data_IF_530552233281
#
_entry.id   IF_530552233281
#
_cell.length_a   1.000
_cell.length_b   1.000
_cell.length_c   1.000
_cell.angle_alpha   90.00
_cell.angle_beta   90.00
_cell.angle_gamma   90.00
#
_symmetry.space_group_name_H-M   'P 1'
#
loop_
_entity.id
_entity.type
_entity.pdbx_description
1 polymer ?
#
# COMPACT_ATOMS: atom_id res chain seq x y z
N UNK A 1 -8.07 57.05 -40.54
CA UNK A 1 -7.26 56.19 -39.47
C UNK A 1 -7.82 55.24 -38.64
N UNK A 2 -7.88 54.48 -39.11
CA UNK A 2 -8.90 53.05 -38.22
C UNK A 2 -7.93 52.33 -37.64
N UNK A 3 -7.91 52.34 -36.02
CA UNK A 3 -7.41 51.47 -35.51
C UNK A 3 -7.28 50.22 -35.10
N UNK A 4 -7.24 49.15 -35.44
CA UNK A 4 -7.36 47.86 -35.06
C UNK A 4 -6.83 47.75 -33.87
N UNK A 5 -7.45 47.74 -32.75
CA UNK A 5 -7.38 46.84 -31.32
C UNK A 5 -7.39 45.29 -31.56
N UNK A 6 -5.86 44.87 -32.09
CA UNK A 6 -5.61 43.38 -32.17
C UNK A 6 -5.66 43.12 -30.37
N UNK A 7 -6.91 42.32 -30.07
CA UNK A 7 -7.18 41.72 -28.73
C UNK A 7 -6.70 40.40 -29.09
N UNK A 8 -4.99 40.34 -28.37
CA UNK A 8 -4.38 39.27 -28.43
C UNK A 8 -4.99 38.24 -27.02
N UNK A 9 -6.04 37.42 -27.28
CA UNK A 9 -6.72 36.13 -26.22
C UNK A 9 -5.15 35.59 -25.78
N UNK A 10 -4.63 35.73 -24.62
CA UNK A 10 -3.83 34.57 -24.22
C UNK A 10 -4.61 33.60 -23.57
N UNK A 11 -4.80 32.30 -23.67
CA UNK A 11 -5.40 31.56 -23.38
C UNK A 11 -4.16 30.89 -22.84
N UNK A 12 -4.56 31.29 -21.19
CA UNK A 12 -3.38 30.41 -20.29
C UNK A 12 -4.01 28.98 -20.24
N UNK A 13 -3.40 28.16 -20.93
CA UNK A 13 -3.75 26.90 -20.43
C UNK A 13 -2.96 26.53 -19.23
N UNK A 14 -3.85 26.53 -18.62
CA UNK A 14 -3.54 26.00 -16.96
C UNK A 14 -3.63 24.80 -17.36
N UNK A 15 -2.15 24.25 -17.49
CA UNK A 15 -1.83 22.85 -17.08
C UNK A 15 -2.15 22.25 -15.62
N UNK A 16 -3.16 21.80 -15.31
CA UNK A 16 -3.73 20.64 -14.48
C UNK A 16 -2.67 19.69 -14.46
N UNK A 17 -1.30 19.80 -13.71
CA UNK A 17 -0.81 18.52 -13.45
C UNK A 17 -2.18 17.87 -12.23
N UNK A 18 -2.43 17.45 -12.85
CA UNK A 18 -3.12 15.84 -11.87
C UNK A 18 -1.67 14.98 -11.66
N UNK A 19 -1.27 15.35 -10.56
CA UNK A 19 -0.24 14.52 -9.93
C UNK A 19 -0.86 13.39 -10.01
N UNK A 20 -0.56 12.43 -11.31
CA UNK A 20 -1.01 11.26 -11.64
C UNK A 20 -0.33 10.14 -10.41
N UNK A 21 -1.75 9.67 -9.07
CA UNK A 21 -1.03 9.07 -8.21
C UNK A 21 -1.00 7.64 -8.92
N UNK A 22 0.21 7.39 -9.20
CA UNK A 22 0.74 6.53 -9.64
C UNK A 22 0.11 5.25 -8.81
N UNK A 23 -0.85 4.37 -9.22
CA UNK A 23 -1.25 3.20 -8.77
C UNK A 23 0.16 3.02 -8.54
N UNK A 24 0.53 2.23 -7.82
CA UNK A 24 2.20 1.34 -7.67
C UNK A 24 1.16 0.10 -8.21
N UNK A 25 1.14 -0.36 -9.43
CA UNK A 25 0.09 -1.47 -9.63
C UNK A 25 1.26 -2.84 -9.64
N UNK A 26 0.74 -3.93 -8.92
CA UNK A 26 1.69 -4.94 -9.07
C UNK A 26 2.94 -5.01 -9.40
N UNK A 27 2.76 -4.34 -10.57
CA UNK A 27 4.24 -4.20 -11.00
C UNK A 27 5.38 -3.30 -10.45
N UNK A 28 5.09 -2.39 -9.21
CA UNK A 28 5.86 -1.90 -8.62
C UNK A 28 6.65 -3.10 -7.54
N UNK A 29 5.93 -4.23 -7.23
CA UNK A 29 6.64 -5.06 -6.49
C UNK A 29 7.44 -6.08 -6.80
N UNK A 30 8.59 -6.64 -6.19
CA UNK A 30 9.38 -7.42 -6.95
C UNK A 30 9.13 -8.82 -6.64
N UNK A 31 7.90 -9.38 -7.08
CA UNK A 31 7.20 -10.64 -7.08
C UNK A 31 8.18 -11.91 -7.15
N UNK A 32 9.56 -11.94 -7.62
CA UNK A 32 10.73 -13.33 -7.25
C UNK A 32 11.35 -13.06 -6.09
N UNK A 33 10.90 -12.40 -5.32
CA UNK A 33 11.76 -11.83 -3.95
C UNK A 33 11.03 -12.01 -3.00
N UNK A 34 10.49 -13.35 -2.53
CA UNK A 34 8.81 -13.14 -0.85
C UNK A 34 10.38 -13.08 0.24
N UNK A 35 9.75 -11.78 0.97
CA UNK A 35 10.56 -11.54 2.05
C UNK A 35 9.02 -12.08 3.34
N UNK A 36 9.77 -12.44 4.60
CA UNK A 36 8.93 -12.84 5.78
C UNK A 36 9.59 -12.18 6.91
N UNK A 37 8.58 -11.13 7.34
CA UNK A 37 8.80 -10.32 8.55
C UNK A 37 8.13 -10.75 9.84
N UNK A 38 8.55 -10.80 11.10
CA UNK A 38 7.79 -10.38 12.55
C UNK A 38 7.59 -9.29 13.08
N UNK A 39 6.53 -9.00 12.58
CA UNK A 39 6.17 -7.61 12.70
C UNK A 39 4.81 -7.58 14.04
N UNK A 40 4.96 -6.05 14.51
CA UNK A 40 4.00 -6.08 15.60
C UNK A 40 3.04 -5.17 14.95
N UNK A 41 2.13 -4.88 14.75
CA UNK A 41 1.36 -4.04 13.79
C UNK A 41 1.00 -2.80 14.79
N UNK A 42 1.18 -1.40 14.15
CA UNK A 42 0.94 0.10 14.45
C UNK A 42 -0.03 0.44 13.55
N UNK A 43 -0.63 0.19 13.25
CA UNK A 43 -2.19 0.69 12.49
C UNK A 43 -2.34 -0.03 10.97
N UNK A 44 -4.38 -0.67 11.42
CA UNK A 44 -4.52 -1.42 10.11
C UNK A 44 -5.50 -0.14 9.79
N UNK A 45 -4.97 0.16 8.39
CA UNK A 45 -5.97 1.20 7.79
C UNK A 45 -6.93 0.47 6.60
N UNK A 46 -8.09 0.42 7.41
CA UNK A 46 -8.96 -0.17 6.29
C UNK A 46 -9.89 0.97 5.36
N UNK A 47 -9.14 1.12 3.86
CA UNK A 47 -9.36 2.44 3.19
C UNK A 47 -9.72 1.58 2.09
N UNK A 48 -10.44 2.40 1.05
CA UNK A 48 -10.77 2.25 -0.51
C UNK A 48 -9.64 3.13 -0.96
N UNK A 49 -8.89 2.75 -2.23
CA UNK A 49 -9.04 1.58 -2.70
C UNK A 49 -8.71 0.47 -2.46
N UNK A 50 -7.36 0.26 -1.24
CA UNK A 50 -6.56 -0.22 -0.95
C UNK A 50 -6.17 -0.77 0.61
N UNK A 51 -6.64 -1.48 1.24
CA UNK A 51 -6.17 -1.75 2.77
C UNK A 51 -5.01 -1.83 2.64
N UNK A 52 -3.98 -1.34 3.90
CA UNK A 52 -3.03 -0.98 4.12
C UNK A 52 -2.84 -1.57 5.67
N UNK A 53 -1.25 -2.11 5.92
CA UNK A 53 -1.42 -2.92 7.42
C UNK A 53 -0.08 -2.43 7.49
N UNK A 54 0.14 -1.23 8.64
CA UNK A 54 1.69 -0.40 9.01
C UNK A 54 1.54 -1.30 10.26
N UNK A 55 3.49 -1.47 10.27
CA UNK A 55 4.09 -2.41 11.12
C UNK A 55 5.24 -2.13 11.60
N UNK A 56 6.03 -2.39 12.71
CA UNK A 56 7.12 -2.10 12.46
C UNK A 56 7.71 -3.59 12.64
N UNK A 57 9.80 -3.62 12.30
CA UNK A 57 9.97 -5.00 12.10
C UNK A 57 11.35 -4.38 12.66
N UNK A 58 12.11 -5.51 13.13
CA UNK A 58 13.53 -5.59 13.51
C UNK A 58 14.27 -5.65 12.14
N UNK A 59 15.56 -5.05 12.05
CA UNK A 59 16.14 -4.99 10.90
C UNK A 59 17.46 -5.92 11.43
N UNK A 60 18.38 -6.74 10.61
CA UNK A 60 19.34 -7.69 10.83
C UNK A 60 19.97 -7.11 12.37
N UNK A 61 20.27 -5.80 12.48
CA UNK A 61 20.63 -5.05 13.37
C UNK A 61 20.36 -4.97 14.56
N UNK A 62 18.94 -5.13 14.66
CA UNK A 62 18.11 -4.76 16.01
C UNK A 62 17.62 -3.55 15.47
N UNK A 63 17.28 -2.56 14.69
CA UNK A 63 16.91 -1.71 14.34
C UNK A 63 15.71 -1.58 14.39
N UNK A 64 14.79 -0.85 14.80
CA UNK A 64 13.30 -1.07 14.33
C UNK A 64 12.96 -0.52 13.20
N UNK A 65 12.95 -1.00 11.71
CA UNK A 65 11.87 -0.37 10.78
C UNK A 65 10.47 0.05 10.23
N UNK A 66 10.11 0.87 9.96
CA UNK A 66 8.37 1.12 9.85
C UNK A 66 8.09 0.78 8.41
N UNK A 67 7.35 -0.44 8.41
CA UNK A 67 6.87 -0.58 7.15
C UNK A 67 5.37 -0.53 6.70
N UNK A 68 4.95 -0.26 5.54
CA UNK A 68 3.48 -0.44 4.90
C UNK A 68 3.58 -1.59 4.26
N UNK A 69 2.63 -2.57 4.57
CA UNK A 69 1.91 -3.59 3.30
C UNK A 69 0.71 -3.06 2.95
N UNK A 70 0.41 -2.98 1.51
CA UNK A 70 -0.76 -2.88 0.71
C UNK A 70 -1.16 -4.32 0.32
N UNK A 71 -2.90 -4.39 0.62
CA UNK A 71 -3.67 -5.49 0.43
C UNK A 71 -4.09 -5.14 -0.41
N UNK A 72 -5.40 -5.72 -0.93
CA UNK A 72 -6.71 -5.98 -1.64
C UNK A 72 -7.61 -4.48 -0.79
N UNK A 73 -8.87 -4.31 -2.00
CA UNK A 73 -10.08 -3.69 -1.41
C UNK A 73 -10.56 -4.20 0.05
N UNK A 74 -11.18 -3.12 0.46
CA UNK A 74 -12.15 -3.81 1.53
C UNK A 74 -12.67 -4.21 1.04
N UNK A 75 -13.99 -4.56 0.55
CA UNK A 75 -14.98 -4.70 0.10
C UNK A 75 -14.42 -6.60 -0.31
N UNK A 76 -13.61 -6.98 -0.68
CA UNK A 76 -12.87 -8.09 -1.35
C UNK A 76 -12.45 -9.27 -0.06
N UNK A 77 -11.77 -8.31 1.03
CA UNK A 77 -11.12 -8.92 2.02
C UNK A 77 -12.65 -9.31 3.36
N UNK A 78 -13.37 -8.62 3.15
CA UNK A 78 -14.98 -8.27 3.92
C UNK A 78 -15.22 -9.97 3.37
N UNK A 79 -15.29 -9.99 2.25
CA UNK A 79 -15.96 -11.24 0.94
C UNK A 79 -15.34 -12.63 1.83
N UNK A 80 -13.83 -12.61 2.24
CA UNK A 80 -13.12 -13.31 2.80
C UNK A 80 -12.69 -13.45 4.51
N UNK A 81 -13.90 -12.92 4.75
CA UNK A 81 -13.82 -12.68 6.71
C UNK A 81 -13.21 -12.28 6.99
N UNK A 82 -12.45 -10.82 6.46
CA UNK A 82 -11.76 -9.86 7.37
C UNK A 82 -12.70 -8.93 7.36
N UNK A 83 -12.02 -8.36 8.67
CA UNK A 83 -13.02 -7.00 9.61
C UNK A 83 -11.83 -5.86 9.74
N UNK A 84 -12.96 -4.71 9.66
CA UNK A 84 -11.80 -3.68 10.34
C UNK A 84 -10.92 -3.75 11.77
N UNK A 85 -11.70 -4.94 12.09
CA UNK A 85 -11.29 -5.34 13.44
C UNK A 85 -10.37 -6.77 13.70
N UNK A 86 -9.82 -7.15 12.68
CA UNK A 86 -8.66 -8.80 12.06
C UNK A 86 -7.78 -8.20 12.62
N UNK A 87 -6.90 -6.59 12.66
CA UNK A 87 -5.99 -6.42 13.24
C UNK A 87 -6.15 -5.54 14.42
N UNK A 88 -5.56 -5.38 15.07
CA UNK A 88 -5.65 -4.19 16.13
C UNK A 88 -4.03 -3.92 16.53
N UNK A 89 -3.63 -2.46 16.83
CA UNK A 89 -1.99 -2.27 17.30
C UNK A 89 -1.52 -3.00 18.53
N UNK A 90 -0.53 -3.41 18.15
CA UNK A 90 0.50 -4.22 18.97
C UNK A 90 0.56 -5.92 19.32
N UNK A 91 -1.12 -6.10 17.80
CA UNK A 91 -0.24 -7.49 17.81
C UNK A 91 0.44 -8.24 17.00
N UNK A 92 1.43 -9.39 17.10
CA UNK A 92 2.35 -10.04 16.84
C UNK A 92 2.01 -10.94 15.49
N UNK A 93 2.31 -10.26 14.72
CA UNK A 93 2.32 -11.70 13.43
C UNK A 93 3.33 -11.78 12.83
N UNK A 94 3.50 -12.62 11.65
CA UNK A 94 4.20 -13.18 10.32
C UNK A 94 3.32 -12.58 9.26
N UNK A 95 4.19 -11.38 8.69
CA UNK A 95 4.04 -10.79 7.36
C UNK A 95 4.64 -11.24 6.23
N UNK A 96 4.34 -11.78 5.04
CA UNK A 96 5.01 -12.74 4.02
C UNK A 96 4.65 -11.57 3.09
N UNK A 97 5.50 -11.58 1.95
CA UNK A 97 4.94 -10.62 0.60
C UNK A 97 5.96 -10.18 0.37
N UNK A 98 5.75 -9.11 -1.10
CA UNK A 98 6.79 -9.00 -2.07
C UNK A 98 7.15 -7.52 -1.58
N UNK A 99 8.34 -7.32 -1.79
CA UNK A 99 8.90 -5.44 -1.56
C UNK A 99 9.02 -4.76 -2.74
N UNK A 100 8.92 -3.46 -2.16
CA UNK A 100 8.87 -3.00 -3.55
C UNK A 100 10.31 -2.58 -3.87
N UNK A 101 10.31 -2.69 -5.82
CA UNK A 101 11.63 -2.87 -6.41
C UNK A 101 12.22 -1.90 -5.98
N UNK A 102 12.32 -0.77 -5.42
CA UNK A 102 12.07 0.66 -5.45
C UNK A 102 12.66 0.65 -4.36
N UNK A 103 13.53 -0.70 -3.08
CA UNK A 103 14.26 -0.37 -1.66
C UNK A 103 13.08 0.33 -0.71
N UNK A 104 11.80 0.97 -1.06
CA UNK A 104 11.77 1.51 0.27
C UNK A 104 11.12 0.41 0.89
N UNK A 105 10.57 0.58 2.34
CA UNK A 105 10.14 -0.47 3.02
C UNK A 105 8.38 -0.15 3.16
N UNK A 106 7.64 -1.07 1.96
CA UNK A 106 6.39 -1.01 1.28
C UNK A 106 6.93 -2.35 1.28
N UNK A 107 5.67 -2.88 1.21
CA UNK A 107 5.34 -4.58 0.25
C UNK A 107 4.08 -4.76 -0.10
N UNK A 108 4.04 -5.73 -0.86
CA UNK A 108 2.23 -6.54 -0.94
C UNK A 108 2.23 -6.99 -0.31
N UNK A 109 1.03 -7.57 0.10
CA UNK A 109 0.82 -8.70 1.41
C UNK A 109 0.44 -9.92 0.60
N UNK A 110 1.24 -11.09 0.69
CA UNK A 110 0.66 -12.34 0.28
C UNK A 110 -0.09 -13.05 0.98
N UNK A 111 0.65 -13.34 2.16
CA UNK A 111 -0.06 -14.15 3.77
C UNK A 111 0.23 -13.33 5.02
N UNK A 112 -0.41 -13.46 6.19
CA UNK A 112 -0.51 -13.12 7.23
C UNK A 112 -1.22 -13.79 8.13
N UNK A 113 0.00 -14.46 8.98
CA UNK A 113 -0.02 -15.51 10.04
C UNK A 113 -0.18 -14.68 11.09
N UNK A 114 -1.14 -14.79 12.15
CA UNK A 114 -1.71 -14.53 12.82
C UNK A 114 -1.04 -15.08 14.53
N UNK A 115 -0.75 -14.40 15.61
CA UNK A 115 -0.01 -14.86 16.71
C UNK A 115 -0.76 -16.58 16.78
N UNK A 116 -1.92 -16.78 17.09
CA UNK A 116 -2.37 -18.26 17.55
C UNK A 116 -1.76 -18.79 16.65
N UNK A 117 -0.94 -18.95 15.05
CA UNK A 117 -0.45 -19.73 13.69
C UNK A 117 -1.87 -19.44 12.86
N UNK A 118 -2.83 -18.93 12.34
CA UNK A 118 -3.91 -18.88 12.07
C UNK A 118 -3.22 -17.92 10.70
N UNK A 119 -3.73 -18.54 9.17
CA UNK A 119 -3.23 -18.07 7.79
C UNK A 119 -4.41 -17.20 7.64
N UNK A 120 -4.23 -15.88 7.26
CA UNK A 120 -4.81 -15.36 6.71
C UNK A 120 -4.19 -15.06 5.21
N UNK A 121 -5.02 -15.51 3.76
CA UNK A 121 -4.13 -15.31 2.92
C UNK A 121 -4.97 -14.80 2.33
N UNK A 122 -5.24 -13.05 1.83
CA UNK A 122 -6.28 -12.33 0.86
C UNK A 122 -5.88 -13.32 -0.83
N UNK A 123 -7.24 -13.70 -1.27
CA UNK A 123 -7.32 -13.64 -2.75
C UNK A 123 -7.28 -12.40 -3.66
N UNK A 124 -5.60 -13.04 -4.26
CA UNK A 124 -5.02 -12.08 -5.06
C UNK A 124 -6.25 -12.29 -6.47
N UNK A 125 -7.25 -11.37 -6.75
CA UNK A 125 -7.31 -11.63 -8.11
C UNK A 125 -6.35 -11.60 -9.41
N UNK A 126 -6.51 -12.55 -10.12
CA UNK A 126 -5.35 -12.61 -11.18
C UNK A 126 -6.19 -11.29 -12.61
#
# INVERSE_FOLDING_TARGET
MRLRCMIFAVTAAILFNAAAFSHHGASAYDRSNRITLKASITEFKWTNPHVYILFDALDPKGNTDHWSCESINPGMLSKQGWTRRTLNFGDKVTIIGFPAKSGSKVMLLEKLILADGKPLVPALLD
#
